data_IF_526311589046
#
_entry.id   IF_526311589046
#
_cell.length_a   1.000
_cell.length_b   1.000
_cell.length_c   1.000
_cell.angle_alpha   90.00
_cell.angle_beta   90.00
_cell.angle_gamma   90.00
#
_symmetry.space_group_name_H-M   'P 1'
#
loop_
_entity.id
_entity.type
_entity.pdbx_description
1 polymer ?
#
# COMPACT_ATOMS: atom_id res chain seq x y z
N UNK A 1 34.01 -40.76 -10.42
CA UNK A 1 33.58 -40.10 -11.92
C UNK A 1 32.05 -39.58 -11.94
N UNK A 2 32.48 -38.18 -11.35
CA UNK A 2 32.22 -37.00 -12.72
C UNK A 2 31.33 -36.71 -13.53
N UNK A 3 30.32 -35.83 -13.84
CA UNK A 3 29.77 -34.71 -13.69
C UNK A 3 28.45 -34.55 -14.14
N UNK A 4 27.65 -33.92 -13.60
CA UNK A 4 26.89 -32.32 -13.05
C UNK A 4 27.11 -31.95 -14.86
N UNK A 5 25.61 -31.50 -14.85
CA UNK A 5 25.79 -30.07 -14.61
C UNK A 5 24.67 -29.85 -16.17
N UNK A 6 23.66 -29.02 -15.64
CA UNK A 6 22.83 -27.76 -16.14
C UNK A 6 21.98 -27.44 -17.57
N UNK A 7 20.67 -26.91 -17.85
CA UNK A 7 20.54 -25.74 -17.39
C UNK A 7 18.40 -25.62 -18.24
N UNK A 8 18.02 -25.28 -17.68
CA UNK A 8 17.16 -23.66 -17.83
C UNK A 8 16.33 -23.39 -16.31
N UNK A 9 17.19 -22.57 -15.39
CA UNK A 9 16.78 -21.89 -14.29
C UNK A 9 15.29 -20.93 -14.63
N UNK A 10 13.95 -20.96 -13.61
CA UNK A 10 13.12 -20.33 -13.34
C UNK A 10 13.88 -19.48 -12.42
N UNK A 11 14.59 -18.34 -12.94
CA UNK A 11 14.42 -17.26 -11.62
C UNK A 11 13.05 -16.43 -11.76
N UNK A 12 12.59 -16.42 -10.78
CA UNK A 12 11.50 -16.02 -9.90
C UNK A 12 12.46 -15.76 -8.86
N UNK A 13 13.22 -14.93 -8.22
CA UNK A 13 13.66 -14.47 -7.26
C UNK A 13 13.01 -14.63 -5.61
N UNK A 14 14.10 -15.25 -4.92
CA UNK A 14 13.24 -14.74 -3.73
C UNK A 14 13.33 -13.47 -2.97
N UNK A 15 11.75 -13.17 -2.70
CA UNK A 15 11.44 -12.30 -1.55
C UNK A 15 10.77 -13.40 -0.63
N UNK A 16 10.29 -12.62 0.81
CA UNK A 16 10.43 -14.03 1.66
C UNK A 16 9.50 -14.14 2.05
N UNK A 17 8.80 -15.24 3.44
CA UNK A 17 7.87 -15.13 3.75
C UNK A 17 7.12 -13.63 5.18
N UNK A 18 6.75 -13.11 4.22
CA UNK A 18 6.46 -11.97 4.82
C UNK A 18 5.10 -11.20 4.49
N UNK A 19 4.34 -12.27 3.23
CA UNK A 19 3.11 -11.97 2.41
C UNK A 19 1.84 -11.85 3.40
N UNK A 20 2.20 -12.93 4.36
CA UNK A 20 0.93 -13.44 5.79
C UNK A 20 -0.11 -11.68 6.67
N UNK A 21 1.08 -10.76 6.30
CA UNK A 21 -0.23 -9.71 7.60
C UNK A 21 0.01 -8.22 7.06
N UNK A 22 0.22 -7.47 5.79
CA UNK A 22 -0.51 -6.31 5.68
C UNK A 22 -1.53 -6.28 5.07
N UNK A 23 -2.61 -7.47 4.25
CA UNK A 23 -3.85 -7.18 3.95
C UNK A 23 -4.69 -6.87 5.27
N UNK A 24 -4.24 -8.09 6.70
CA UNK A 24 -4.92 -8.37 7.75
C UNK A 24 -4.76 -6.76 8.56
N UNK A 25 -4.03 -5.76 8.59
CA UNK A 25 -3.48 -4.73 9.09
C UNK A 25 -4.76 -3.69 8.83
N UNK A 26 -5.39 -3.60 7.21
CA UNK A 26 -6.29 -2.87 7.00
C UNK A 26 -7.84 -3.44 6.54
N UNK A 27 -8.56 -2.50 6.83
CA UNK A 27 -9.92 -3.12 5.85
C UNK A 27 -10.35 -2.23 4.89
N UNK A 28 -10.76 -2.55 3.75
CA UNK A 28 -11.03 -2.02 2.52
C UNK A 28 -13.24 -1.80 2.98
N UNK A 29 -13.59 -0.53 2.80
CA UNK A 29 -14.79 -0.36 2.87
C UNK A 29 -15.57 0.41 1.95
N UNK A 30 -16.37 0.51 1.69
CA UNK A 30 -17.20 1.64 0.22
C UNK A 30 -17.77 2.67 1.18
N UNK A 31 -17.19 3.65 0.88
CA UNK A 31 -17.76 4.95 1.88
C UNK A 31 -19.17 5.30 1.13
N UNK A 32 -20.04 5.51 2.07
CA UNK A 32 -21.51 5.69 1.82
C UNK A 32 -21.92 6.56 1.12
N UNK A 33 -20.85 8.05 1.51
CA UNK A 33 -21.48 8.92 1.07
C UNK A 33 -21.17 9.81 -0.13
N UNK A 34 -20.07 9.13 -0.78
CA UNK A 34 -19.53 9.49 -1.94
C UNK A 34 -18.36 8.84 -2.95
N UNK A 35 -19.61 7.50 -3.43
CA UNK A 35 -19.27 6.02 -4.20
C UNK A 35 -17.79 5.92 -4.25
N UNK A 36 -17.07 6.14 -3.19
CA UNK A 36 -15.92 5.85 -3.21
C UNK A 36 -14.92 5.10 -2.35
N UNK A 37 -14.09 4.02 -2.54
CA UNK A 37 -13.42 3.24 -1.44
C UNK A 37 -12.84 3.79 -0.60
N UNK A 38 -12.74 3.15 0.76
CA UNK A 38 -11.71 3.44 1.40
C UNK A 38 -11.18 2.02 2.13
N UNK A 39 -9.55 2.53 2.27
CA UNK A 39 -8.97 1.22 3.06
C UNK A 39 -8.71 2.54 4.69
N UNK A 40 -8.55 1.25 5.75
CA UNK A 40 -8.37 2.05 7.15
C UNK A 40 -7.76 0.90 8.08
N UNK A 41 -6.67 1.54 8.85
CA UNK A 41 -5.78 0.20 9.46
C UNK A 41 -7.21 -0.07 10.70
N UNK A 42 -6.65 -1.26 11.05
CA UNK A 42 -7.10 -1.87 12.09
C UNK A 42 -7.10 -1.54 13.21
N UNK A 43 -5.57 -1.36 13.61
CA UNK A 43 -4.55 -1.20 14.37
C UNK A 43 -4.10 0.26 14.33
N UNK A 44 -4.80 1.10 15.73
CA UNK A 44 -4.38 2.39 15.51
C UNK A 44 -2.60 2.80 15.86
N UNK A 45 -2.28 1.75 16.08
CA UNK A 45 -0.61 1.25 16.70
C UNK A 45 0.15 1.84 15.26
N UNK A 46 -0.53 1.99 14.20
CA UNK A 46 0.78 2.38 12.90
C UNK A 46 -0.24 3.38 12.63
N UNK A 47 0.51 4.20 11.64
CA UNK A 47 0.19 5.46 11.24
C UNK A 47 1.04 5.13 9.77
N UNK A 48 0.35 6.28 8.87
CA UNK A 48 1.55 6.29 7.44
C UNK A 48 2.17 7.06 7.76
N UNK A 49 3.32 7.21 7.19
CA UNK A 49 5.28 8.36 6.87
C UNK A 49 4.64 8.70 5.47
N UNK A 50 4.04 9.72 5.15
CA UNK A 50 3.86 10.37 4.07
C UNK A 50 5.28 10.66 3.57
N UNK A 51 5.81 11.00 4.05
CA UNK A 51 7.65 11.17 3.37
C UNK A 51 8.05 10.76 3.03
N UNK A 52 8.03 8.88 3.30
CA UNK A 52 8.04 8.04 2.54
C UNK A 52 7.42 7.75 1.44
N UNK A 53 6.04 8.29 1.10
CA UNK A 53 5.33 7.60 -0.15
C UNK A 53 5.66 8.69 -1.29
N UNK A 54 5.99 10.15 -0.61
CA UNK A 54 5.79 11.23 -1.47
C UNK A 54 7.80 10.70 -2.47
N UNK A 55 8.52 9.94 -1.96
CA UNK A 55 9.88 9.73 -2.95
C UNK A 55 9.23 8.24 -3.59
N UNK A 56 8.48 8.05 -3.34
CA UNK A 56 8.35 6.41 -4.66
C UNK A 56 6.79 6.47 -5.17
N UNK A 57 5.98 7.72 -5.01
CA UNK A 57 4.93 7.53 -6.13
C UNK A 57 4.69 8.91 -6.29
N UNK A 58 3.97 9.12 -7.80
CA UNK A 58 3.79 10.68 -8.28
C UNK A 58 2.97 11.10 -7.59
N UNK A 59 3.09 12.18 -7.01
CA UNK A 59 2.46 13.37 -5.96
C UNK A 59 1.57 14.45 -7.01
N UNK A 60 0.77 14.14 -6.58
CA UNK A 60 -0.44 15.45 -6.93
C UNK A 60 -0.70 16.35 -6.16
N UNK A 61 -0.29 16.55 -4.67
CA UNK A 61 -0.79 17.27 -3.73
C UNK A 61 -0.07 17.02 -2.47
N UNK A 62 0.26 17.64 -1.57
CA UNK A 62 1.19 17.55 -0.54
C UNK A 62 0.31 18.52 0.39
N UNK A 63 0.57 18.01 1.68
CA UNK A 63 0.09 18.46 2.70
C UNK A 63 0.56 17.98 3.69
N UNK A 64 0.32 18.87 5.65
CA UNK A 64 1.06 17.90 6.55
C UNK A 64 0.29 17.03 6.82
N UNK A 65 -1.07 16.83 6.29
CA UNK A 65 -1.80 15.12 6.66
C UNK A 65 -1.94 14.78 5.84
N UNK A 66 -2.69 15.56 4.49
CA UNK A 66 -2.76 14.38 3.43
C UNK A 66 -2.02 14.43 2.37
N UNK A 67 -2.41 13.30 1.48
CA UNK A 67 -0.74 13.05 0.10
C UNK A 67 -2.30 13.15 -0.57
N UNK A 68 -1.91 13.59 -1.79
CA UNK A 68 -2.77 12.82 -3.31
C UNK A 68 -1.53 12.28 -3.80
N UNK A 69 -1.86 10.93 -4.60
CA UNK A 69 -0.83 10.13 -5.07
C UNK A 69 -1.63 10.30 -6.42
N UNK A 70 -1.00 9.78 -7.82
CA UNK A 70 -1.55 8.97 -8.34
C UNK A 70 -0.66 7.92 -8.74
N UNK A 71 -1.16 6.66 -8.73
CA UNK A 71 -0.84 5.35 -9.40
C UNK A 71 -1.60 4.94 -10.68
N UNK A 72 -0.50 5.08 -11.45
CA UNK A 72 -1.00 4.45 -13.00
C UNK A 72 -1.86 5.65 -13.30
N UNK A 73 -3.49 5.63 -13.45
CA UNK A 73 -4.17 6.34 -13.68
C UNK A 73 -5.37 6.55 -12.34
N UNK A 74 -5.34 6.24 -11.44
CA UNK A 74 -5.84 6.16 -10.14
C UNK A 74 -5.61 6.67 -9.48
N UNK A 75 -6.05 8.13 -9.12
CA UNK A 75 -6.05 8.99 -7.99
C UNK A 75 -6.59 8.51 -6.53
N UNK A 76 -5.24 8.71 -5.31
CA UNK A 76 -6.19 8.05 -4.38
C UNK A 76 -5.07 9.23 -3.54
N UNK A 77 -6.14 9.25 -2.38
CA UNK A 77 -5.58 10.24 -1.02
C UNK A 77 -5.12 9.85 0.26
N UNK A 78 -4.28 9.44 0.46
CA UNK A 78 -3.45 9.19 1.85
C UNK A 78 -3.50 10.06 3.01
N UNK A 79 -4.17 9.67 4.24
CA UNK A 79 -4.14 10.47 4.89
C UNK A 79 -2.97 9.44 6.11
N UNK A 80 -1.91 10.81 6.81
CA UNK A 80 -1.05 10.48 7.56
C UNK A 80 -2.11 9.54 9.14
N UNK A 81 -3.07 8.95 9.46
CA UNK A 81 -3.58 8.81 10.40
C UNK A 81 -3.92 6.84 9.81
N UNK A 82 -3.44 6.65 8.21
CA UNK A 82 -3.46 5.56 8.01
C UNK A 82 -4.60 5.35 7.14
N UNK A 83 -5.89 6.18 6.90
CA UNK A 83 -6.93 5.98 6.11
C UNK A 83 -6.50 6.64 4.51
N UNK A 84 -6.40 5.92 3.33
CA UNK A 84 -6.73 5.97 1.86
C UNK A 84 -8.12 6.00 1.46
N UNK A 85 -8.10 6.96 0.54
CA UNK A 85 -9.34 7.04 -0.35
C UNK A 85 -9.01 7.08 -1.65
N UNK A 86 -10.05 5.95 -2.29
CA UNK A 86 -9.74 6.07 -4.00
C UNK A 86 -10.75 6.60 -4.38
N UNK A 87 -10.39 7.35 -5.71
CA UNK A 87 -11.34 8.30 -6.19
C UNK A 87 -11.38 7.47 -8.04
N UNK A 88 -12.30 7.32 -8.12
CA UNK A 88 -13.06 6.97 -9.82
C UNK A 88 -12.76 5.21 -10.06
N UNK A 89 -11.93 4.88 -9.20
CA UNK A 89 -11.52 3.54 -9.34
C UNK A 89 -12.97 2.49 -8.58
N UNK A 90 -13.41 0.74 -9.20
CA UNK A 90 -14.51 0.73 -8.77
C UNK A 90 -14.07 -1.22 -8.69
N UNK A 91 -12.11 -1.49 -9.04
CA UNK A 91 -12.13 -2.40 -9.31
C UNK A 91 -10.95 -2.62 -8.16
N UNK A 92 -11.85 -3.56 -6.99
CA UNK A 92 -11.44 -3.58 -5.78
C UNK A 92 -10.00 -4.47 -5.61
N UNK A 93 -9.81 -5.33 -6.71
CA UNK A 93 -8.58 -6.25 -6.80
C UNK A 93 -7.17 -5.24 -6.93
N UNK A 94 -7.49 -4.24 -7.87
CA UNK A 94 -7.12 -3.17 -7.90
C UNK A 94 -6.16 -2.16 -7.05
N UNK A 95 -7.50 -1.90 -6.13
CA UNK A 95 -7.56 -1.08 -4.70
C UNK A 95 -6.52 -2.11 -3.74
N UNK A 96 -6.81 -3.17 -3.93
CA UNK A 96 -5.87 -3.99 -2.72
C UNK A 96 -4.50 -4.20 -3.10
N UNK A 97 -4.23 -4.40 -4.10
CA UNK A 97 -2.93 -4.22 -4.55
C UNK A 97 -1.97 -2.80 -4.29
N UNK A 98 -3.00 -1.87 -4.54
CA UNK A 98 -2.23 -0.37 -3.92
C UNK A 98 -2.68 -0.18 -3.25
N UNK A 99 -3.34 -0.30 -2.34
CA UNK A 99 -3.39 -0.20 -0.70
C UNK A 99 -2.22 -1.23 0.11
N UNK A 100 -2.18 -2.59 -0.10
CA UNK A 100 -0.88 -3.03 0.46
C UNK A 100 0.50 -2.60 -0.41
N UNK A 101 0.98 -1.97 -1.66
CA UNK A 101 1.81 -1.26 -1.63
C UNK A 101 2.48 0.29 -1.26
N UNK A 102 1.03 0.75 -0.89
CA UNK A 102 1.37 2.17 0.01
C UNK A 102 1.56 1.50 1.54
N UNK A 103 0.72 0.84 2.34
CA UNK A 103 1.27 0.76 3.27
C UNK A 103 2.64 -0.14 3.58
N UNK A 104 2.90 -1.29 2.58
CA UNK A 104 4.42 -1.51 2.83
C UNK A 104 5.34 -0.85 3.05
N UNK A 105 4.89 0.10 2.02
CA UNK A 105 6.03 1.80 1.84
C UNK A 105 6.09 2.32 2.96
N UNK A 106 5.00 2.87 3.48
CA UNK A 106 4.54 4.01 4.08
C UNK A 106 4.23 3.51 5.49
N UNK A 107 4.18 2.19 6.20
CA UNK A 107 3.50 2.19 7.13
C UNK A 107 4.66 2.35 8.81
N UNK A 108 4.36 2.93 9.56
CA UNK A 108 5.15 3.03 10.96
C UNK A 108 4.29 3.11 11.81
N UNK A 109 5.21 2.42 12.80
CA UNK A 109 4.41 2.07 14.35
C UNK A 109 4.94 3.61 14.81
N UNK A 110 3.68 3.88 15.71
CA UNK A 110 3.68 5.13 16.34
C UNK A 110 4.43 4.94 17.71
N UNK A 111 5.44 5.00 18.17
CA UNK A 111 5.93 4.50 19.06
C UNK A 111 5.54 5.18 20.96
N UNK A 112 5.28 4.50 21.06
CA UNK A 112 4.64 5.09 22.63
C UNK A 112 6.27 5.86 22.98
N UNK A 113 5.41 7.62 23.00
CA UNK A 113 6.34 8.13 24.13
C UNK A 113 6.05 8.00 25.84
#
# INVERSE_FOLDING_TARGET
>A
MSKNLKKTTSVLDNAPALSKTIKELFILSKCKTKAAYSTRLKFQQYKLDLKKLVKEFEVIMETPIVLVIKVDDIELTAHNFGELLFRGCDNLELMQKIAEKVYQIGLVEKGKR
#
